data_IF_370660073501
#
_entry.id   IF_370660073501
#
_cell.length_a   1.000
_cell.length_b   1.000
_cell.length_c   1.000
_cell.angle_alpha   90.00
_cell.angle_beta   90.00
_cell.angle_gamma   90.00
#
_symmetry.space_group_name_H-M   'P 1'
#
loop_
_entity.id
_entity.type
_entity.pdbx_description
1 polymer ?
#
# COMPACT_ATOMS: atom_id res chain seq x y z
N UNK A 1 -18.45 4.85 -9.07
CA UNK A 1 -17.54 3.88 -10.12
C UNK A 1 -16.13 4.27 -9.23
N UNK A 2 -16.22 5.64 -8.70
CA UNK A 2 -14.88 5.93 -8.09
C UNK A 2 -14.62 4.52 -6.69
N UNK A 3 -15.66 5.10 -6.10
CA UNK A 3 -15.54 4.17 -5.16
C UNK A 3 -15.19 2.69 -5.33
N UNK A 4 -15.44 2.01 -6.44
CA UNK A 4 -14.94 1.01 -6.61
C UNK A 4 -13.60 0.45 -6.73
N UNK A 5 -12.87 1.71 -7.47
CA UNK A 5 -11.27 1.70 -7.96
C UNK A 5 -10.72 2.11 -6.59
N UNK A 6 -11.13 3.23 -5.02
CA UNK A 6 -10.14 3.29 -4.53
C UNK A 6 -10.27 2.19 -3.83
N UNK A 7 -11.54 1.41 -3.50
CA UNK A 7 -11.50 0.03 -2.60
C UNK A 7 -10.76 -1.02 -3.34
N UNK A 8 -10.59 -1.12 -4.61
CA UNK A 8 -9.71 -1.92 -5.38
C UNK A 8 -7.84 -1.95 -4.85
N UNK A 9 -7.69 -0.38 -4.98
CA UNK A 9 -6.38 0.69 -4.52
C UNK A 9 -6.17 -0.20 -3.09
N UNK A 10 -7.11 -0.21 -1.71
CA UNK A 10 -7.11 -0.50 -0.82
C UNK A 10 -6.30 -2.15 -0.79
N UNK A 11 -7.36 -3.09 -1.75
CA UNK A 11 -6.92 -4.46 -1.82
C UNK A 11 -5.73 -4.51 -2.45
N UNK A 12 -5.30 -3.87 -3.54
CA UNK A 12 -4.03 -3.89 -3.80
C UNK A 12 -3.07 -3.70 -2.66
N UNK A 13 -3.00 -2.48 -1.67
CA UNK A 13 -2.09 -2.16 -0.84
C UNK A 13 -1.84 -3.56 0.39
N UNK A 14 -3.30 -4.37 0.23
CA UNK A 14 -3.58 -5.49 1.25
C UNK A 14 -2.53 -6.68 1.11
N UNK A 15 -2.43 -6.84 -0.29
CA UNK A 15 -1.91 -8.05 -1.38
C UNK A 15 -0.50 -7.94 -1.00
N UNK A 16 0.14 -6.28 -1.30
CA UNK A 16 1.30 -6.10 -1.27
C UNK A 16 1.79 -6.23 0.11
N UNK A 17 1.22 -6.00 1.12
CA UNK A 17 1.65 -6.13 2.72
C UNK A 17 1.84 -7.93 2.85
N UNK A 18 0.39 -8.00 2.76
CA UNK A 18 0.17 -9.76 2.32
C UNK A 18 2.03 -10.55 1.35
N UNK A 19 2.05 -10.13 0.50
CA UNK A 19 3.24 -10.66 -0.56
C UNK A 19 4.61 -10.47 0.34
N UNK A 20 4.69 -9.11 1.29
CA UNK A 20 5.78 -8.85 1.57
C UNK A 20 6.20 -9.52 2.54
N UNK A 21 5.70 -11.00 3.17
CA UNK A 21 5.48 -12.28 3.85
C UNK A 21 6.49 -13.18 2.71
N UNK A 22 5.83 -13.01 1.57
CA UNK A 22 6.34 -14.17 0.71
C UNK A 22 7.86 -13.90 0.03
N UNK A 23 8.60 -14.14 0.19
CA UNK A 23 9.74 -13.48 -0.58
C UNK A 23 9.85 -14.53 -1.77
N UNK A 24 9.56 -15.69 -2.15
CA UNK A 24 9.58 -16.49 -2.79
C UNK A 24 8.58 -16.12 -4.46
N UNK A 25 7.64 -14.45 -3.70
CA UNK A 25 6.25 -14.61 -4.51
C UNK A 25 6.82 -13.21 -5.29
N UNK A 26 7.31 -12.77 -4.10
CA UNK A 26 7.57 -11.29 -3.58
C UNK A 26 8.55 -10.86 -5.21
N UNK A 27 9.35 -11.72 -5.84
CA UNK A 27 10.87 -11.92 -6.72
C UNK A 27 10.16 -12.09 -7.77
N UNK A 28 8.40 -12.58 -8.03
CA UNK A 28 7.97 -12.41 -9.34
C UNK A 28 7.99 -10.88 -9.79
N UNK A 29 7.48 -10.78 -11.13
CA UNK A 29 7.42 -9.74 -12.02
C UNK A 29 6.28 -9.15 -11.55
N UNK A 30 5.37 -9.66 -11.50
CA UNK A 30 3.66 -8.93 -11.36
C UNK A 30 3.85 -8.69 -9.85
N UNK A 31 3.89 -9.30 -8.92
CA UNK A 31 4.26 -8.74 -7.40
C UNK A 31 5.03 -7.93 -7.62
N UNK A 32 6.03 -7.52 -8.34
CA UNK A 32 6.80 -6.05 -8.17
C UNK A 32 6.23 -5.24 -8.62
N UNK A 33 5.80 -5.62 -9.88
CA UNK A 33 4.96 -4.45 -10.37
C UNK A 33 3.49 -3.89 -9.10
N UNK A 34 2.84 -4.83 -8.73
CA UNK A 34 1.98 -4.23 -7.80
C UNK A 34 2.62 -4.00 -6.62
N UNK A 35 3.74 -4.02 -5.69
CA UNK A 35 4.60 -3.27 -5.31
C UNK A 35 4.98 -2.03 -5.73
N UNK A 36 5.12 -1.66 -6.51
CA UNK A 36 5.52 -0.81 -7.15
C UNK A 36 4.50 0.74 -7.14
N UNK A 37 2.95 0.28 -7.76
CA UNK A 37 1.57 0.75 -7.56
C UNK A 37 1.73 1.03 -5.92
N UNK A 38 1.70 -0.18 -5.52
CA UNK A 38 1.18 0.09 -3.73
C UNK A 38 2.31 1.54 -3.44
N UNK A 39 3.98 1.40 -3.37
CA UNK A 39 4.75 1.79 -2.99
C UNK A 39 4.87 3.49 -3.25
N UNK A 40 4.32 3.57 -4.46
CA UNK A 40 4.16 4.81 -5.23
C UNK A 40 3.48 6.16 -4.10
N UNK A 41 2.61 5.94 -3.69
CA UNK A 41 2.08 6.88 -2.48
C UNK A 41 2.58 6.25 -0.79
N UNK A 42 3.06 5.61 -0.68
CA UNK A 42 3.16 5.08 0.48
C UNK A 42 4.93 5.91 0.76
N UNK A 43 5.62 5.67 -0.53
CA UNK A 43 7.31 6.24 -0.46
C UNK A 43 7.17 7.71 0.50
N UNK A 44 6.88 8.72 0.31
CA UNK A 44 6.74 9.79 0.53
C UNK A 44 5.70 9.62 1.95
N UNK A 45 5.49 9.33 2.61
CA UNK A 45 4.62 9.06 4.06
C UNK A 45 6.16 8.18 4.80
N UNK A 46 6.99 7.13 4.28
CA UNK A 46 7.97 6.50 4.55
C UNK A 46 9.01 7.67 4.91
N UNK A 47 9.70 8.27 4.07
CA UNK A 47 10.24 9.16 4.23
C UNK A 47 10.03 10.27 5.09
N UNK A 48 8.65 10.82 5.65
CA UNK A 48 8.69 11.71 6.95
C UNK A 48 8.58 10.51 8.07
N UNK A 49 8.24 9.49 7.88
CA UNK A 49 8.26 8.74 9.48
C UNK A 49 10.00 8.31 10.21
N UNK A 50 10.29 8.41 11.29
CA UNK A 50 11.28 7.91 11.78
C UNK A 50 12.02 6.30 11.21
N UNK A 51 13.05 6.13 10.78
CA UNK A 51 13.77 5.01 10.15
C UNK A 51 14.08 3.71 10.97
N UNK A 52 13.75 3.98 12.35
CA UNK A 52 14.18 3.05 12.89
C UNK A 52 12.92 1.73 13.82
N UNK A 53 11.48 1.94 12.70
CA UNK A 53 10.50 1.40 13.52
C UNK A 53 10.62 0.12 12.39
N UNK A 54 10.56 -0.80 13.26
CA UNK A 54 10.46 -2.39 13.02
C UNK A 54 9.33 -2.78 11.75
N UNK A 55 8.11 -2.20 12.10
CA UNK A 55 7.24 -2.22 10.95
C UNK A 55 6.61 -0.89 10.10
N UNK A 56 6.72 -1.05 9.11
CA UNK A 56 6.32 0.08 8.53
C UNK A 56 4.91 0.22 8.40
N UNK A 57 4.48 1.34 9.27
CA UNK A 57 2.86 1.63 9.19
C UNK A 57 2.29 2.49 8.05
N UNK A 58 3.18 3.01 7.32
CA UNK A 58 2.29 3.68 5.83
C UNK A 58 1.77 2.74 5.05
N UNK A 59 1.72 1.83 5.02
CA UNK A 59 0.33 0.99 4.36
C UNK A 59 -1.00 1.37 5.22
N UNK A 60 -0.78 1.50 6.19
CA UNK A 60 -2.03 1.58 7.22
C UNK A 60 -2.44 3.34 6.89
N UNK A 61 -1.38 3.89 7.27
CA UNK A 61 -1.77 5.37 7.00
C UNK A 61 -2.50 5.34 5.83
N UNK A 62 -2.13 5.15 4.53
CA UNK A 62 -2.39 5.31 3.22
C UNK A 62 -3.78 4.87 2.93
N UNK A 63 -3.85 3.75 3.51
CA UNK A 63 -5.80 2.64 3.87
C UNK A 63 -6.33 3.49 4.57
N UNK A 64 -6.32 4.50 5.58
CA UNK A 64 -6.59 5.71 6.35
C UNK A 64 -7.17 6.76 5.50
N UNK A 65 -6.05 7.17 4.38
CA UNK A 65 -6.64 8.06 3.93
C UNK A 65 -6.94 7.89 2.90
N UNK A 66 -7.49 7.01 2.10
CA UNK A 66 -8.14 6.39 1.10
C UNK A 66 -9.30 6.59 1.70
N UNK A 67 -9.43 5.84 2.79
CA UNK A 67 -10.86 5.95 3.63
C UNK A 67 -11.60 7.15 3.75
N UNK A 68 -10.65 8.00 4.03
CA UNK A 68 -11.72 8.90 4.26
C UNK A 68 -11.60 10.08 2.93
N UNK A 69 -11.11 10.00 2.22
CA UNK A 69 -11.22 10.30 0.54
C UNK A 69 -12.09 9.75 -0.12
N UNK A 70 -12.52 8.02 0.67
CA UNK A 70 -14.34 7.78 -0.11
C UNK A 70 -15.07 8.18 0.42
N UNK A 71 -14.84 8.59 1.75
CA UNK A 71 -16.09 9.15 2.82
C UNK A 71 -16.52 10.24 2.21
N UNK A 72 -15.44 11.13 1.87
CA UNK A 72 -16.01 12.65 1.01
C UNK A 72 -16.36 12.71 0.24
N UNK A 73 -16.18 11.35 -0.62
CA UNK A 73 -16.60 11.62 -2.12
C UNK A 73 -18.19 11.04 -2.38
#
# INVERSE_FOLDING_TARGET
>A
MIHHLLQLFIYIIIADVILSYFPDVRRQQWAQILHKIADAPQRPIREMLPKDIPLDPSPMIIIILVQILMYLL
#
